data_IF_526975399991
#
_entry.id   IF_526975399991
#
_cell.length_a   1.000
_cell.length_b   1.000
_cell.length_c   1.000
_cell.angle_alpha   90.00
_cell.angle_beta   90.00
_cell.angle_gamma   90.00
#
_symmetry.space_group_name_H-M   'P 1'
#
loop_
_entity.id
_entity.type
_entity.pdbx_description
1 polymer ?
#
# COMPACT_ATOMS: atom_id res chain seq x y z
N UNK A 1 -11.14 -1.62 23.48
CA UNK A 1 -10.36 -1.66 22.10
C UNK A 1 -11.61 -2.30 21.07
N UNK A 2 -12.57 -3.16 21.89
CA UNK A 2 -13.31 -4.29 20.71
C UNK A 2 -14.12 -3.13 19.86
N UNK A 3 -14.82 -1.86 20.69
CA UNK A 3 -15.62 -0.97 20.23
C UNK A 3 -14.86 -0.17 19.39
N UNK A 4 -13.99 0.21 19.35
CA UNK A 4 -13.61 1.21 18.67
C UNK A 4 -12.83 -0.09 17.10
N UNK A 5 -12.54 -0.91 17.19
CA UNK A 5 -12.25 -1.95 16.00
C UNK A 5 -13.53 -1.93 15.17
N UNK A 6 -14.40 -2.41 16.06
CA UNK A 6 -16.02 -2.17 15.19
C UNK A 6 -16.50 -1.07 15.11
N UNK A 7 -16.21 0.08 15.00
CA UNK A 7 -16.38 1.35 14.51
C UNK A 7 -15.35 1.28 13.54
N UNK A 8 -14.35 1.14 13.26
CA UNK A 8 -13.36 1.63 12.50
C UNK A 8 -13.77 0.28 11.17
N UNK A 9 -13.93 -0.63 11.30
CA UNK A 9 -14.41 -1.88 10.31
C UNK A 9 -15.74 -1.54 9.67
N UNK A 10 -16.91 -0.94 10.45
CA UNK A 10 -18.16 -0.27 10.12
C UNK A 10 -18.13 1.43 8.98
N UNK A 11 -16.92 2.18 9.21
CA UNK A 11 -16.92 3.10 8.73
C UNK A 11 -15.79 3.39 7.44
N UNK A 12 -15.37 1.53 7.61
CA UNK A 12 -14.07 1.30 6.26
C UNK A 12 -15.69 0.88 5.30
N UNK A 13 -16.23 0.19 6.00
CA UNK A 13 -17.46 -0.81 5.21
C UNK A 13 -18.34 0.60 4.35
N UNK A 14 -19.05 1.42 5.26
CA UNK A 14 -19.57 2.61 4.61
C UNK A 14 -18.59 3.76 3.70
N UNK A 15 -16.90 3.76 3.88
CA UNK A 15 -16.68 4.08 2.27
C UNK A 15 -16.14 3.53 1.27
N UNK A 16 -16.02 1.95 1.23
CA UNK A 16 -15.78 1.03 0.47
C UNK A 16 -17.18 0.75 -0.21
N UNK A 17 -18.40 0.13 0.40
CA UNK A 17 -19.20 -0.02 -0.37
C UNK A 17 -19.99 0.51 -1.26
N UNK A 18 -20.44 1.91 -0.78
CA UNK A 18 -21.23 3.27 -1.76
C UNK A 18 -20.27 3.27 -3.17
N UNK A 19 -18.86 3.42 -3.03
CA UNK A 19 -17.95 3.33 -4.61
C UNK A 19 -18.07 2.07 -5.24
N UNK A 20 -18.04 1.38 -4.19
CA UNK A 20 -18.19 -0.21 -5.33
C UNK A 20 -19.78 -0.39 -5.65
N UNK A 21 -20.79 -0.10 -5.31
CA UNK A 21 -21.82 -0.14 -5.95
C UNK A 21 -22.36 0.49 -7.03
N UNK A 22 -21.58 2.25 -6.80
CA UNK A 22 -21.83 3.33 -7.68
C UNK A 22 -20.98 3.39 -8.82
N UNK A 23 -19.53 2.23 -8.48
CA UNK A 23 -19.05 2.53 -9.50
C UNK A 23 -19.73 0.97 -10.57
N UNK A 24 -19.88 0.53 -9.77
CA UNK A 24 -20.60 -1.20 -11.00
C UNK A 24 -21.90 -0.94 -11.59
N UNK A 25 -22.69 -0.11 -11.31
CA UNK A 25 -23.94 0.45 -11.59
C UNK A 25 -23.43 1.85 -12.85
N UNK A 26 -22.17 2.53 -12.92
CA UNK A 26 -21.72 3.00 -13.94
C UNK A 26 -21.32 2.70 -15.19
N UNK A 27 -20.36 1.55 -14.64
CA UNK A 27 -19.20 1.24 -15.49
C UNK A 27 -19.54 -0.55 -15.73
N UNK A 28 -20.53 -1.08 -15.00
CA UNK A 28 -20.95 -2.91 -15.53
C UNK A 28 -19.79 -3.70 -15.38
N UNK A 29 -19.45 -4.40 -16.54
CA UNK A 29 -18.04 -5.51 -16.37
C UNK A 29 -17.06 -4.98 -16.92
N UNK A 30 -16.84 -3.50 -17.58
CA UNK A 30 -16.07 -2.85 -17.95
C UNK A 30 -15.10 -2.16 -17.04
N UNK A 31 -15.33 -2.61 -15.82
CA UNK A 31 -14.73 -1.65 -14.75
C UNK A 31 -13.45 -1.75 -14.73
N UNK A 32 -12.14 -0.80 -14.68
CA UNK A 32 -11.16 -0.85 -14.89
C UNK A 32 -10.71 -1.12 -13.33
N UNK A 33 -9.48 -1.65 -12.82
CA UNK A 33 -8.44 -1.74 -11.34
C UNK A 33 -8.50 -0.09 -10.69
N UNK A 34 -8.47 0.37 -11.58
CA UNK A 34 -8.29 2.07 -11.07
C UNK A 34 -9.50 2.56 -11.92
N UNK A 35 -10.44 3.15 -11.09
CA UNK A 35 -11.76 3.60 -11.49
C UNK A 35 -11.33 5.13 -12.38
N UNK A 36 -9.97 5.55 -11.68
CA UNK A 36 -9.76 6.97 -12.03
C UNK A 36 -8.92 6.90 -13.95
N UNK A 37 -8.95 5.92 -14.14
CA UNK A 37 -8.91 5.76 -15.72
C UNK A 37 -9.39 5.37 -16.90
N UNK A 38 -11.07 4.68 -15.89
CA UNK A 38 -12.09 4.62 -16.15
C UNK A 38 -13.24 5.70 -16.61
N UNK A 39 -12.84 7.13 -15.43
CA UNK A 39 -13.29 8.02 -15.81
C UNK A 39 -12.82 8.69 -17.33
N UNK A 40 -13.93 9.41 -17.93
CA UNK A 40 -14.03 9.72 -19.38
C UNK A 40 -14.04 11.56 -19.01
N UNK A 41 -15.09 11.86 -18.61
CA UNK A 41 -15.24 13.11 -18.01
C UNK A 41 -15.96 12.98 -16.98
N UNK A 42 -16.23 14.56 -16.10
CA UNK A 42 -15.15 15.95 -17.08
C UNK A 42 -13.67 15.64 -16.56
N UNK A 43 -12.77 16.31 -17.21
CA UNK A 43 -11.19 16.45 -16.98
C UNK A 43 -10.79 17.25 -16.01
N UNK A 44 -11.57 18.48 -15.46
CA UNK A 44 -11.08 18.96 -14.23
C UNK A 44 -10.97 18.12 -13.27
N UNK A 45 -12.21 17.20 -13.12
CA UNK A 45 -12.64 16.44 -11.98
C UNK A 45 -11.27 15.56 -11.92
N UNK A 46 -11.03 14.88 -12.64
CA UNK A 46 -10.30 13.77 -12.96
C UNK A 46 -8.76 14.22 -12.50
N UNK A 47 -8.73 15.20 -12.95
CA UNK A 47 -7.22 15.98 -12.66
C UNK A 47 -6.85 16.27 -11.40
N UNK A 48 -7.84 16.60 -10.57
CA UNK A 48 -8.06 16.94 -9.33
C UNK A 48 -8.20 15.92 -8.47
N UNK A 49 -8.71 15.01 -8.70
CA UNK A 49 -8.76 13.40 -8.01
C UNK A 49 -7.09 12.66 -7.98
N UNK A 50 -6.25 12.71 -9.13
CA UNK A 50 -5.25 11.98 -9.56
C UNK A 50 -4.47 12.91 -8.40
N UNK A 51 -4.22 14.25 -8.49
CA UNK A 51 -3.69 15.12 -7.76
C UNK A 51 -3.94 14.79 -5.92
N UNK A 52 -5.11 15.01 -5.58
CA UNK A 52 -5.02 14.28 -4.03
C UNK A 52 -4.21 13.19 -4.12
N UNK A 53 -4.31 11.93 -5.19
CA UNK A 53 -3.82 10.31 -5.30
C UNK A 53 -2.44 10.71 -4.62
N UNK A 54 -1.83 11.72 -5.59
CA UNK A 54 -0.40 12.13 -5.68
C UNK A 54 -0.18 12.53 -4.37
N UNK A 55 -0.51 13.48 -3.61
CA UNK A 55 0.12 13.58 -2.49
C UNK A 55 -0.38 12.58 -1.33
N UNK A 56 -1.28 12.44 -1.63
CA UNK A 56 -1.27 10.88 -0.27
C UNK A 56 -0.90 10.22 -0.57
N UNK A 57 0.07 9.88 -1.34
CA UNK A 57 0.69 8.43 -1.77
C UNK A 57 2.12 9.08 -1.23
N UNK A 58 2.46 10.75 -1.45
CA UNK A 58 3.50 11.01 -1.20
C UNK A 58 4.21 10.89 0.49
N UNK A 59 2.81 10.89 0.80
CA UNK A 59 2.60 11.51 2.77
C UNK A 59 2.68 10.03 3.07
N UNK A 60 1.95 9.09 2.45
CA UNK A 60 1.99 7.96 3.11
C UNK A 60 3.20 7.04 2.73
N UNK A 61 4.28 7.23 1.80
CA UNK A 61 5.27 6.79 1.50
C UNK A 61 6.19 6.82 2.59
N UNK A 62 6.41 8.18 2.72
CA UNK A 62 7.41 8.85 3.96
C UNK A 62 7.29 8.21 4.99
N UNK A 63 5.70 8.04 5.61
CA UNK A 63 5.49 8.09 6.87
C UNK A 63 5.80 5.92 6.88
N UNK A 64 5.61 5.68 5.40
CA UNK A 64 5.92 3.84 5.60
C UNK A 64 7.44 3.63 5.21
N UNK A 65 8.09 4.35 4.47
CA UNK A 65 9.67 3.93 4.56
C UNK A 65 10.47 4.42 5.54
N UNK A 66 10.09 5.15 6.87
CA UNK A 66 11.02 5.65 8.01
C UNK A 66 11.36 4.49 8.75
N UNK A 67 10.30 3.63 8.96
CA UNK A 67 10.59 2.04 10.10
C UNK A 67 11.71 0.93 9.04
N UNK A 68 10.95 0.89 7.68
CA UNK A 68 11.57 -0.02 6.84
C UNK A 68 13.33 0.66 6.37
N UNK A 69 13.94 1.80 6.39
CA UNK A 69 14.97 2.26 6.32
C UNK A 69 15.38 1.84 7.53
N UNK A 70 15.25 1.83 8.67
CA UNK A 70 15.72 1.84 9.84
C UNK A 70 15.52 0.49 10.15
N UNK A 71 15.34 -0.70 9.68
CA UNK A 71 15.21 -1.80 9.79
C UNK A 71 16.66 -2.55 8.77
N UNK A 72 16.85 -2.23 7.38
CA UNK A 72 17.77 -2.08 6.82
C UNK A 72 18.87 -1.70 7.03
N UNK A 73 18.91 -0.33 7.27
CA UNK A 73 20.26 -0.07 8.35
C UNK A 73 20.63 -0.93 9.49
N UNK A 74 20.27 -1.26 10.49
CA UNK A 74 20.21 -2.00 11.14
C UNK A 74 21.09 -3.52 10.84
N UNK A 75 20.47 -4.42 9.74
CA UNK A 75 20.80 -4.97 9.51
C UNK A 75 22.11 -5.72 8.55
N UNK A 76 22.11 -4.09 7.67
CA UNK A 76 23.24 -4.09 6.81
C UNK A 76 24.45 -3.78 7.27
N UNK A 77 24.19 -2.83 9.08
CA UNK A 77 25.50 -2.84 9.88
C UNK A 77 25.94 -3.70 10.79
N UNK A 78 24.35 -4.76 10.73
CA UNK A 78 24.95 -5.90 11.33
C UNK A 78 25.91 -7.16 10.71
N UNK A 79 25.24 -7.28 9.68
CA UNK A 79 25.73 -8.04 8.60
C UNK A 79 27.29 -7.72 7.91
N UNK A 80 27.31 -6.45 7.38
CA UNK A 80 28.76 -6.23 6.89
C UNK A 80 29.64 -5.86 8.01
N UNK A 81 29.01 -5.29 9.11
CA UNK A 81 29.79 -4.71 10.09
C UNK A 81 30.40 -3.47 9.70
N UNK A 82 29.75 -2.82 8.95
CA UNK A 82 29.96 -1.42 8.29
C UNK A 82 29.58 -0.25 9.56
N UNK A 83 30.80 0.72 9.61
CA UNK A 83 30.19 2.06 10.61
C UNK A 83 28.96 2.16 10.15
N UNK A 84 28.15 2.94 10.97
CA UNK A 84 26.88 3.76 10.53
C UNK A 84 27.68 5.20 10.04
N UNK A 85 27.97 5.50 8.96
CA UNK A 85 27.61 6.57 7.98
C UNK A 85 26.89 7.16 7.25
N UNK A 86 26.94 8.50 6.70
CA UNK A 86 26.32 9.21 5.74
C UNK A 86 25.71 8.57 4.37
N UNK A 87 27.47 7.51 4.31
CA UNK A 87 26.92 7.44 2.78
C UNK A 87 26.15 5.86 3.10
N UNK A 88 26.82 4.93 3.68
CA UNK A 88 25.72 4.14 3.96
C UNK A 88 24.21 3.87 4.26
N UNK A 89 23.51 5.41 4.50
CA UNK A 89 22.42 5.47 4.68
C UNK A 89 22.04 6.10 3.43
N UNK A 90 22.91 6.85 2.45
CA UNK A 90 22.55 6.89 1.32
C UNK A 90 22.47 5.95 0.68
N UNK A 91 23.29 4.90 0.65
CA UNK A 91 23.28 3.80 -0.25
C UNK A 91 22.05 3.06 -0.08
N UNK A 92 21.43 2.37 1.51
CA UNK A 92 20.98 1.38 1.53
C UNK A 92 19.14 2.15 0.93
N UNK A 93 19.02 3.70 1.22
CA UNK A 93 17.96 4.48 0.74
C UNK A 93 17.98 4.78 -0.81
N UNK A 94 19.04 4.52 -1.61
CA UNK A 94 19.12 4.87 -2.56
C UNK A 94 18.59 3.18 -3.42
N UNK A 95 19.57 2.14 -3.09
CA UNK A 95 19.00 0.56 -2.89
C UNK A 95 17.51 0.31 -2.80
N UNK A 96 16.88 0.93 -1.99
CA UNK A 96 15.52 0.28 -1.59
C UNK A 96 14.92 1.23 -2.86
N UNK A 97 15.10 2.35 -3.16
CA UNK A 97 13.94 3.40 -3.65
C UNK A 97 14.32 2.59 -4.83
N UNK A 98 15.44 2.60 -5.64
CA UNK A 98 16.05 1.69 -7.03
C UNK A 98 14.82 0.67 -7.53
N UNK A 99 15.01 -0.50 -5.99
CA UNK A 99 14.47 -1.58 -6.02
C UNK A 99 12.73 -1.15 -6.15
N UNK A 100 11.81 -0.70 -5.12
CA UNK A 100 10.67 -0.21 -5.53
C UNK A 100 10.25 0.20 -6.88
N UNK A 101 10.95 1.36 -7.53
CA UNK A 101 11.20 1.30 -8.87
C UNK A 101 10.85 0.77 -9.83
N UNK A 102 11.69 -0.21 -9.79
CA UNK A 102 12.25 -1.34 -11.04
C UNK A 102 10.65 -2.23 -10.61
N UNK A 103 10.17 -2.67 -9.71
CA UNK A 103 9.38 -3.15 -9.48
C UNK A 103 8.11 -2.73 -10.16
N UNK A 104 8.10 -1.53 -9.53
CA UNK A 104 6.86 -0.41 -10.38
C UNK A 104 6.86 -0.15 -12.08
N UNK A 105 8.22 -0.17 -12.27
CA UNK A 105 8.36 -0.63 -13.96
C UNK A 105 8.09 -1.50 -14.22
N UNK A 106 8.14 -2.68 -13.96
CA UNK A 106 8.07 -4.62 -14.08
C UNK A 106 6.28 -4.78 -14.20
N UNK A 107 5.86 -4.48 -13.16
CA UNK A 107 4.46 -4.57 -12.86
C UNK A 107 3.45 -3.10 -13.34
N UNK A 108 2.77 -2.63 -13.89
CA UNK A 108 2.27 -2.22 -14.32
C UNK A 108 0.49 -1.91 -13.58
N UNK A 109 0.21 -3.45 -13.40
CA UNK A 109 -1.02 -3.58 -12.64
C UNK A 109 -1.29 -3.27 -11.38
N UNK A 110 -2.05 -2.83 -10.93
CA UNK A 110 -2.29 -2.15 -9.55
C UNK A 110 -2.94 -3.55 -8.83
N UNK A 111 -4.34 -3.45 -9.65
CA UNK A 111 -5.21 -4.42 -8.86
C UNK A 111 -4.51 -5.81 -8.65
N UNK A 112 -3.84 -6.96 -9.48
CA UNK A 112 -3.16 -7.68 -9.32
C UNK A 112 -2.33 -7.87 -8.15
N UNK A 113 -1.14 -6.54 -7.76
CA UNK A 113 -0.22 -6.71 -6.71
C UNK A 113 -0.63 -6.58 -5.38
N UNK A 114 -1.80 -5.47 -5.55
CA UNK A 114 -2.35 -5.57 -4.37
C UNK A 114 -3.12 -6.46 -3.99
N UNK A 115 -4.16 -7.14 -4.61
CA UNK A 115 -4.35 -8.35 -4.77
C UNK A 115 -3.21 -9.98 -4.13
N UNK A 116 -2.71 -9.88 -4.37
CA UNK A 116 -1.95 -10.76 -4.50
C UNK A 116 -0.90 -10.46 -2.78
N UNK A 117 -0.43 -8.96 -2.87
CA UNK A 117 0.28 -8.64 -1.03
C UNK A 117 -1.07 -8.70 -0.12
N UNK A 118 -1.99 -8.40 -0.50
CA UNK A 118 -3.28 -8.62 0.72
C UNK A 118 -3.62 -10.05 0.64
N UNK A 119 -3.06 -10.70 -0.13
CA UNK A 119 -3.85 -12.49 0.76
C UNK A 119 -2.48 -12.72 1.01
N UNK A 120 -1.05 -12.69 0.52
CA UNK A 120 0.07 -13.57 1.18
C UNK A 120 0.65 -12.67 2.04
N UNK A 121 0.32 -11.68 2.57
CA UNK A 121 0.07 -10.71 4.00
C UNK A 121 -0.81 -11.07 4.95
N UNK A 122 -2.33 -10.63 4.36
CA UNK A 122 -3.25 -11.07 5.16
C UNK A 122 -3.71 -12.32 6.04
N UNK A 123 -3.23 -13.45 5.35
CA UNK A 123 -3.74 -14.66 5.22
C UNK A 123 -2.99 -14.55 6.66
N UNK A 124 -1.39 -15.12 6.28
CA UNK A 124 -0.91 -15.62 7.89
C UNK A 124 -1.18 -14.72 9.08
N UNK A 125 -1.22 -13.07 8.67
CA UNK A 125 -0.95 -12.20 10.05
C UNK A 125 -2.22 -12.16 10.72
N UNK A 126 -3.92 -12.44 9.84
CA UNK A 126 -4.79 -12.39 10.33
C UNK A 126 -5.29 -14.33 10.84
N UNK A 127 -5.39 -15.16 9.97
CA UNK A 127 -5.84 -16.67 10.77
C UNK A 127 -4.99 -16.91 11.17
N UNK A 128 -3.35 -17.38 10.31
CA UNK A 128 -2.45 -18.55 10.97
C UNK A 128 -1.97 -18.29 12.24
N UNK A 129 -1.37 -16.56 12.43
CA UNK A 129 -1.15 -15.98 13.84
C UNK A 129 -1.83 -16.25 15.06
N UNK A 130 -3.13 -15.68 14.94
CA UNK A 130 -4.50 -15.79 15.40
C UNK A 130 -4.65 -17.27 15.98
N UNK A 131 -5.10 -17.89 15.01
CA UNK A 131 -5.05 -19.38 15.70
C UNK A 131 -4.21 -20.36 16.16
N UNK A 132 -2.54 -19.79 16.26
CA UNK A 132 -1.85 -20.31 16.85
C UNK A 132 -1.90 -19.39 18.33
N UNK A 133 -2.33 -18.43 18.68
CA UNK A 133 -2.08 -17.84 19.88
C UNK A 133 -3.72 -17.89 20.34
N UNK A 134 -4.58 -18.70 20.08
CA UNK A 134 -5.93 -19.82 21.06
C UNK A 134 -5.99 -20.60 21.07
N UNK A 135 -5.17 -21.72 20.61
CA UNK A 135 -4.37 -23.15 20.71
C UNK A 135 -3.55 -23.55 21.73
N UNK A 136 -2.87 -22.30 22.36
CA UNK A 136 -1.37 -22.27 23.27
C UNK A 136 -2.38 -21.22 24.73
#
# INVERSE_FOLDING_TARGET
>A
MWKGAVLAYFINAACYFPVAFIGYWAFGQDVADNVLVALERPAWLIATANMMVVVHVIGSYHVYAMPVFDILERTTTKRLSISNGLVLRLIVRSAYVAFTLLVGVTFPFFGDLLGFFGGFGFAPTSYFVSLKSCTI
#
